data_IF_586019086064
#
_entry.id   IF_586019086064
#
_cell.length_a   1.000
_cell.length_b   1.000
_cell.length_c   1.000
_cell.angle_alpha   90.00
_cell.angle_beta   90.00
_cell.angle_gamma   90.00
#
_symmetry.space_group_name_H-M   'P 1'
#
loop_
_entity.id
_entity.type
_entity.pdbx_description
1 polymer ?
#
# COMPACT_ATOMS: atom_id res chain seq x y z
N UNK A 1 -19.05 -35.00 -12.60
CA UNK A 1 -18.19 -34.36 -11.17
C UNK A 1 -17.49 -35.21 -11.00
N UNK A 2 -16.12 -35.00 -11.80
CA UNK A 2 -14.75 -35.03 -11.83
C UNK A 2 -13.70 -34.80 -11.15
N UNK A 3 -13.58 -35.72 -9.45
CA UNK A 3 -12.49 -35.42 -9.01
C UNK A 3 -11.06 -35.77 -9.10
N UNK A 4 -10.59 -34.57 -9.53
CA UNK A 4 -8.88 -35.18 -9.64
C UNK A 4 -8.03 -35.36 -8.94
N UNK A 5 -7.90 -36.70 -8.47
CA UNK A 5 -6.84 -36.71 -7.35
C UNK A 5 -5.52 -36.41 -7.93
N UNK A 6 -4.84 -35.44 -7.19
CA UNK A 6 -3.59 -35.12 -7.73
C UNK A 6 -2.46 -35.80 -6.27
N UNK A 7 -2.05 -36.37 -6.75
CA UNK A 7 -1.15 -37.38 -5.85
C UNK A 7 -0.12 -36.54 -5.01
N UNK A 8 0.60 -36.98 -4.14
CA UNK A 8 1.26 -36.13 -3.29
C UNK A 8 2.87 -35.64 -3.48
N UNK A 9 3.23 -36.38 -5.16
CA UNK A 9 4.14 -35.48 -5.57
C UNK A 9 3.83 -34.60 -6.52
N UNK A 10 2.76 -34.38 -6.70
CA UNK A 10 2.43 -32.87 -7.47
C UNK A 10 2.65 -31.43 -6.70
N UNK A 11 3.14 -31.55 -5.24
CA UNK A 11 3.57 -30.54 -4.63
C UNK A 11 4.53 -29.54 -4.38
N UNK A 12 5.30 -30.25 -5.67
CA UNK A 12 6.65 -29.77 -6.42
C UNK A 12 6.13 -28.41 -7.74
N UNK A 13 5.27 -28.13 -8.01
CA UNK A 13 4.58 -27.30 -9.22
C UNK A 13 4.81 -26.13 -8.21
N UNK A 14 5.77 -25.08 -7.94
CA UNK A 14 5.59 -24.06 -7.01
C UNK A 14 4.55 -23.51 -7.48
N UNK A 15 3.24 -23.21 -6.79
CA UNK A 15 2.36 -22.01 -7.44
C UNK A 15 2.81 -21.21 -7.63
N UNK A 16 3.45 -20.60 -8.90
CA UNK A 16 3.77 -19.07 -9.39
C UNK A 16 3.25 -17.78 -8.62
N UNK A 17 3.57 -16.98 -7.73
CA UNK A 17 2.88 -16.51 -7.36
C UNK A 17 2.18 -15.34 -9.09
N UNK A 18 1.20 -14.79 -8.61
CA UNK A 18 0.55 -14.01 -9.34
C UNK A 18 0.64 -12.96 -9.54
N UNK A 19 0.98 -11.85 -10.72
CA UNK A 19 1.11 -10.16 -10.57
C UNK A 19 -0.21 -10.08 -10.52
N UNK A 20 -0.13 -8.81 -9.17
CA UNK A 20 -0.63 -8.02 -8.50
C UNK A 20 -0.67 -6.57 -8.38
N UNK A 21 -1.99 -5.73 -8.92
CA UNK A 21 -1.58 -4.06 -9.57
C UNK A 21 -2.02 -3.34 -8.10
N UNK A 22 -3.41 -3.52 -7.91
CA UNK A 22 -4.25 -3.14 -7.07
C UNK A 22 -4.65 -3.42 -5.79
N UNK A 23 -4.59 -2.65 -4.91
CA UNK A 23 -5.40 -2.82 -3.46
C UNK A 23 -3.79 -3.54 -2.82
N UNK A 24 -5.11 -3.47 -1.21
CA UNK A 24 -4.04 -4.83 -0.14
C UNK A 24 -3.37 -6.23 -1.21
N UNK A 25 -2.48 -6.25 -1.02
CA UNK A 25 -1.78 -7.47 -1.27
C UNK A 25 -1.79 -8.44 -0.44
N UNK A 26 -2.18 -10.00 -0.96
CA UNK A 26 -2.26 -10.94 -0.61
C UNK A 26 -0.77 -11.24 -1.03
N UNK A 27 0.15 -11.36 0.25
CA UNK A 27 2.08 -11.33 0.27
C UNK A 27 1.52 -13.64 0.26
N UNK A 28 0.78 -14.19 -0.02
CA UNK A 28 1.24 -15.79 0.42
C UNK A 28 0.41 -15.98 -1.52
N UNK A 29 -0.11 -14.79 -2.06
CA UNK A 29 -0.71 -15.34 -3.04
C UNK A 29 -0.09 -14.79 -4.48
N UNK A 30 0.55 -13.60 -4.05
CA UNK A 30 0.95 -13.02 -4.94
C UNK A 30 2.35 -12.52 -4.77
N UNK A 31 3.21 -12.13 -6.44
CA UNK A 31 4.46 -11.76 -6.11
C UNK A 31 4.84 -10.36 -5.64
N UNK A 32 5.68 -10.37 -4.78
CA UNK A 32 5.91 -8.94 -3.94
C UNK A 32 7.78 -8.34 -3.62
N UNK A 33 7.51 -7.36 -4.33
CA UNK A 33 9.01 -7.07 -3.47
C UNK A 33 8.61 -6.31 -1.94
N UNK A 34 8.81 -6.26 -0.86
CA UNK A 34 9.08 -5.92 0.19
C UNK A 34 9.49 -4.38 0.51
N UNK A 35 10.53 -4.08 -0.18
CA UNK A 35 10.88 -2.66 0.37
C UNK A 35 11.00 -1.71 1.18
N UNK A 36 11.13 -2.54 2.43
CA UNK A 36 10.88 -2.29 3.74
C UNK A 36 11.51 -1.24 3.96
N UNK A 37 13.04 -0.93 3.82
CA UNK A 37 14.06 0.42 4.01
C UNK A 37 13.28 1.90 3.55
N UNK A 38 12.64 1.16 2.45
CA UNK A 38 12.20 2.56 1.44
C UNK A 38 10.57 3.19 2.38
N UNK A 39 9.69 1.90 2.77
CA UNK A 39 8.32 2.26 3.65
C UNK A 39 9.00 2.82 4.79
N UNK A 40 9.88 2.23 5.77
CA UNK A 40 10.27 2.63 6.75
C UNK A 40 11.02 4.10 7.13
N UNK A 41 11.52 4.44 6.03
CA UNK A 41 12.00 5.37 5.79
C UNK A 41 11.17 6.63 5.52
N UNK A 42 10.11 6.36 4.97
CA UNK A 42 8.74 7.22 4.74
C UNK A 42 7.78 7.56 5.65
N UNK A 43 7.76 6.21 6.55
CA UNK A 43 6.98 6.35 8.09
C UNK A 43 8.10 7.19 8.96
N UNK A 44 9.17 6.95 9.23
CA UNK A 44 10.19 7.79 9.76
C UNK A 44 10.22 9.43 9.38
N UNK A 45 10.37 9.82 7.80
CA UNK A 45 10.22 10.97 7.73
C UNK A 45 8.74 11.85 8.32
N UNK A 46 7.69 11.01 8.07
CA UNK A 46 6.29 11.69 8.26
C UNK A 46 6.19 11.37 10.03
N UNK A 47 7.03 10.92 10.76
CA UNK A 47 6.30 10.60 12.34
C UNK A 47 7.96 11.68 12.61
N UNK A 48 8.87 12.02 12.38
CA UNK A 48 9.35 12.38 12.66
C UNK A 48 10.52 11.57 13.91
N UNK A 49 11.81 11.68 14.40
CA UNK A 49 12.11 10.94 15.31
C UNK A 49 11.48 10.59 16.55
N UNK A 50 11.03 11.71 16.95
CA UNK A 50 9.59 11.84 18.41
C UNK A 50 8.46 12.45 17.63
N UNK A 51 7.47 11.50 17.92
CA UNK A 51 6.13 11.61 17.36
C UNK A 51 5.34 12.46 18.49
N UNK A 52 5.81 12.69 19.74
CA UNK A 52 4.87 13.58 20.29
C UNK A 52 5.34 14.99 20.08
N UNK A 53 6.57 15.13 19.18
CA UNK A 53 7.12 16.72 19.06
C UNK A 53 6.79 17.42 17.94
N UNK A 54 5.82 16.07 17.04
CA UNK A 54 5.30 16.29 15.33
C UNK A 54 6.00 15.66 14.46
N UNK A 55 5.34 15.30 13.16
CA UNK A 55 5.54 14.98 12.16
C UNK A 55 5.94 16.22 11.06
N UNK A 56 6.52 15.37 9.57
CA UNK A 56 7.12 16.99 8.97
C UNK A 56 5.79 16.28 7.41
N UNK A 57 6.11 17.52 6.92
CA UNK A 57 5.65 17.10 5.33
C UNK A 57 6.31 16.86 4.38
N UNK A 58 6.45 15.98 3.73
CA UNK A 58 7.14 15.06 2.83
C UNK A 58 6.77 15.22 1.34
N UNK A 59 7.54 15.67 0.23
CA UNK A 59 7.21 15.49 -0.76
C UNK A 59 8.27 14.08 -1.68
N UNK A 60 7.47 13.47 -2.24
CA UNK A 60 7.91 12.30 -2.75
C UNK A 60 8.03 12.35 -4.20
N UNK A 61 9.04 12.48 -4.88
CA UNK A 61 9.57 12.55 -6.13
C UNK A 61 10.13 11.47 -7.16
N UNK A 62 9.50 11.40 -8.12
CA UNK A 62 10.47 10.19 -8.97
C UNK A 62 9.74 10.70 -10.33
N UNK A 63 10.34 9.42 -11.63
CA UNK A 63 9.72 9.47 -12.67
C UNK A 63 8.79 8.39 -12.43
N UNK A 64 7.30 8.27 -13.86
CA UNK A 64 6.66 7.43 -13.68
C UNK A 64 6.89 5.92 -13.22
N UNK A 65 6.04 5.20 -13.39
CA UNK A 65 5.88 3.96 -12.94
C UNK A 65 6.94 3.30 -11.82
N UNK A 66 7.86 4.48 -10.91
CA UNK A 66 8.78 3.87 -10.35
C UNK A 66 8.26 3.62 -8.68
N UNK A 67 6.80 2.52 -8.41
CA UNK A 67 6.39 2.56 -7.53
C UNK A 67 5.97 3.60 -6.26
N UNK A 68 5.86 4.73 -6.78
CA UNK A 68 5.36 5.60 -5.33
C UNK A 68 4.67 5.59 -4.96
N UNK A 69 3.61 5.27 -5.68
CA UNK A 69 1.85 4.95 -4.90
C UNK A 69 1.68 3.78 -4.02
N UNK A 70 2.55 2.76 -4.62
CA UNK A 70 2.63 1.64 -3.88
C UNK A 70 3.41 1.59 -2.70
N UNK A 71 4.27 2.18 -2.59
CA UNK A 71 5.17 2.69 -1.13
C UNK A 71 5.02 3.63 -0.25
N UNK A 72 3.86 4.61 -0.59
CA UNK A 72 2.87 5.26 -0.11
C UNK A 72 1.69 4.89 0.21
N UNK A 73 1.03 3.72 -0.33
CA UNK A 73 0.04 3.13 0.19
C UNK A 73 0.41 2.10 1.42
N UNK A 74 1.94 1.77 1.40
CA UNK A 74 1.94 0.70 2.27
C UNK A 74 2.23 1.61 3.79
N UNK A 75 3.14 2.75 3.66
CA UNK A 75 3.14 3.81 4.43
C UNK A 75 1.72 4.00 4.71
N UNK A 76 0.83 4.59 4.43
CA UNK A 76 -0.40 4.54 4.51
C UNK A 76 -1.19 3.60 5.27
N UNK A 77 -0.78 2.45 4.76
CA UNK A 77 -1.86 0.83 6.09
C UNK A 77 -1.10 0.86 7.18
N UNK A 78 0.33 1.40 7.38
CA UNK A 78 1.09 1.42 8.25
C UNK A 78 -0.04 1.87 9.40
N UNK A 79 0.21 3.48 9.19
CA UNK A 79 -0.45 4.63 9.69
C UNK A 79 -2.01 3.84 10.24
N UNK A 80 -2.56 3.70 9.03
CA UNK A 80 -3.92 3.01 9.60
C UNK A 80 -4.48 2.14 10.69
N UNK A 81 -3.40 1.18 11.30
CA UNK A 81 -3.17 0.19 11.87
C UNK A 81 -2.92 0.85 13.39
N UNK A 82 -2.15 2.11 13.42
CA UNK A 82 -1.81 3.32 14.34
C UNK A 82 -3.17 4.11 14.87
N UNK A 83 -3.82 4.06 16.19
CA UNK A 83 -5.15 4.14 17.07
C UNK A 83 -4.22 5.99 17.20
N UNK A 84 -3.03 5.92 17.33
CA UNK A 84 -3.09 7.36 17.32
C UNK A 84 -3.31 8.34 15.92
N UNK A 85 -3.54 7.89 14.84
CA UNK A 85 -3.56 8.46 13.69
C UNK A 85 -5.41 8.29 12.63
N UNK A 86 -5.74 9.65 13.00
CA UNK A 86 -6.56 9.50 11.36
C UNK A 86 -6.06 9.77 10.41
N UNK A 87 -6.10 8.91 9.07
CA UNK A 87 -5.32 8.75 7.87
C UNK A 87 -6.33 9.12 6.45
N UNK A 88 -6.31 9.95 5.95
CA UNK A 88 -7.03 10.86 4.95
C UNK A 88 -6.11 10.78 3.47
N UNK A 89 -6.40 9.80 1.98
CA UNK A 89 -5.76 10.39 1.31
C UNK A 89 -6.80 11.03 0.31
N UNK A 90 -6.02 12.03 -0.44
CA UNK A 90 -7.29 12.79 -1.23
C UNK A 90 -5.97 12.67 -2.88
N UNK A 91 -7.28 12.58 -3.52
CA UNK A 91 -6.57 12.75 -4.84
C UNK A 91 -7.00 14.24 -6.07
N UNK A 92 -5.86 14.83 -6.01
CA UNK A 92 -6.15 16.26 -6.81
C UNK A 92 -7.14 16.31 -7.87
N UNK A 93 -6.50 14.99 -8.51
CA UNK A 93 -7.60 14.63 -10.07
C UNK A 93 -8.31 14.14 -10.06
N UNK A 94 -9.11 14.12 -9.00
CA UNK A 94 -10.87 13.80 -8.88
C UNK A 94 -10.95 15.14 -8.21
N UNK A 95 -10.40 15.71 -7.58
CA UNK A 95 -11.22 16.93 -7.04
C UNK A 95 -11.40 17.66 -7.56
N UNK A 96 -10.50 18.27 -8.86
CA UNK A 96 -10.39 19.00 -10.13
C UNK A 96 -12.05 18.77 -11.24
N UNK A 97 -12.77 17.70 -10.83
CA UNK A 97 -13.69 17.61 -11.49
C UNK A 97 -15.57 17.42 -10.89
N UNK A 98 -14.92 18.14 -9.06
CA UNK A 98 -16.29 18.49 -8.49
C UNK A 98 -16.53 19.81 -7.96
N UNK A 99 -18.03 20.13 -8.72
CA UNK A 99 -18.31 21.62 -8.28
C UNK A 99 -18.82 21.35 -7.28
N UNK A 100 -18.84 20.43 -6.27
CA UNK A 100 -19.42 20.59 -5.03
C UNK A 100 -18.60 19.40 -4.31
N UNK A 101 -17.91 20.29 -3.81
CA UNK A 101 -16.83 19.69 -2.78
C UNK A 101 -16.80 19.19 -1.87
N UNK A 102 -18.10 17.95 -1.75
CA UNK A 102 -18.02 16.57 -0.80
C UNK A 102 -16.55 16.07 -0.61
N UNK A 103 -15.25 16.50 -0.20
CA UNK A 103 -14.09 15.56 0.03
C UNK A 103 -14.54 14.14 0.43
N UNK A 104 -14.32 13.09 -0.86
CA UNK A 104 -14.77 12.01 -0.38
C UNK A 104 -13.46 11.07 0.41
N UNK A 105 -13.59 11.54 1.83
CA UNK A 105 -12.78 10.62 1.94
C UNK A 105 -12.54 9.02 2.02
N UNK A 106 -11.97 8.40 1.19
CA UNK A 106 -11.17 7.64 0.49
C UNK A 106 -10.67 6.79 2.02
N UNK A 107 -11.56 5.58 2.79
CA UNK A 107 -10.84 4.81 3.34
C UNK A 107 -10.35 3.82 2.32
N UNK A 108 -9.22 4.27 2.93
CA UNK A 108 -8.09 2.80 1.81
C UNK A 108 -8.51 1.55 2.55
N UNK A 109 -8.80 0.89 1.42
CA UNK A 109 -9.54 -0.71 1.37
C UNK A 109 -7.89 -1.35 2.14
#
# INVERSE_FOLDING_TARGET
MFAVKIGRDALRYTIMRKFFSYGPLDKDLYYYVPRTKLIDFGLLQLLGENPKKGGHYITVWAPRQQSKTWIMANVLWRLMKDDRFDVVKLNIQDLQHSLATTVIFLKIP
#
